data_IF_575838655800
#
_entry.id   IF_575838655800
#
_cell.length_a   1.000
_cell.length_b   1.000
_cell.length_c   1.000
_cell.angle_alpha   90.00
_cell.angle_beta   90.00
_cell.angle_gamma   90.00
#
_symmetry.space_group_name_H-M   'P 1'
#
loop_
_entity.id
_entity.type
_entity.pdbx_description
1 polymer ?
#
# COMPACT_ATOMS: atom_id res chain seq x y z
N UNK A 1 -3.59 12.13 -18.24
CA UNK A 1 -4.84 12.22 -16.92
C UNK A 1 -4.38 11.75 -15.59
N UNK A 2 -4.67 11.37 -14.50
CA UNK A 2 -4.65 11.04 -13.50
C UNK A 2 -5.14 9.45 -12.89
N UNK A 3 -4.44 8.21 -12.59
CA UNK A 3 -4.74 7.34 -12.21
C UNK A 3 -4.65 7.07 -10.68
N UNK A 4 -5.45 6.76 -9.87
CA UNK A 4 -5.47 6.17 -8.35
C UNK A 4 -5.79 4.76 -8.41
N UNK A 5 -4.74 3.96 -7.87
CA UNK A 5 -4.68 2.22 -7.72
C UNK A 5 -4.98 2.16 -6.06
N UNK A 6 -5.44 1.20 -5.46
CA UNK A 6 -5.60 0.97 -4.25
C UNK A 6 -4.22 0.03 -3.95
N UNK A 7 -3.64 -0.55 -2.49
CA UNK A 7 -2.23 -1.12 -2.55
C UNK A 7 -2.37 -2.56 -1.96
N UNK A 8 -3.26 -2.28 -1.20
CA UNK A 8 -3.26 -3.87 -0.44
C UNK A 8 -4.64 -4.80 -0.88
N UNK A 9 -3.63 -6.03 -1.77
CA UNK A 9 -4.93 -6.64 -2.88
C UNK A 9 -5.27 -6.55 -4.17
N UNK A 10 -4.65 -5.22 -4.21
CA UNK A 10 -4.82 -4.62 -5.42
C UNK A 10 -3.58 -4.33 -6.54
N UNK A 11 -2.49 -4.14 -6.11
CA UNK A 11 -1.19 -3.92 -6.56
C UNK A 11 -0.06 -4.95 -5.94
N UNK A 12 0.01 -5.10 -4.78
CA UNK A 12 0.73 -6.37 -3.31
C UNK A 12 -0.25 -7.04 -2.90
N UNK A 13 0.01 -8.50 -2.83
CA UNK A 13 -0.20 -9.65 -2.03
C UNK A 13 0.80 -8.97 -0.57
N UNK A 14 -0.04 -8.51 0.33
CA UNK A 14 1.00 -7.93 1.19
C UNK A 14 0.58 -8.35 2.43
N UNK A 15 -0.84 -9.62 2.58
CA UNK A 15 -0.67 -10.59 3.49
C UNK A 15 0.38 -11.19 4.75
N UNK A 16 1.68 -11.13 4.09
CA UNK A 16 2.68 -11.63 5.17
C UNK A 16 2.85 -10.61 5.95
N UNK A 17 2.87 -9.41 5.79
CA UNK A 17 3.12 -8.39 6.67
C UNK A 17 2.04 -8.14 7.72
N UNK A 18 0.77 -8.07 7.51
CA UNK A 18 -0.25 -8.25 7.89
C UNK A 18 -0.49 -9.66 9.11
N UNK A 19 -0.88 -10.73 8.22
CA UNK A 19 -0.15 -12.15 9.40
C UNK A 19 0.98 -12.33 10.50
N UNK A 20 2.22 -11.01 10.19
CA UNK A 20 2.67 -11.12 10.91
C UNK A 20 2.34 -10.29 11.98
N UNK A 21 2.04 -9.37 11.68
CA UNK A 21 1.19 -8.63 12.22
C UNK A 21 0.42 -8.59 13.80
N UNK A 22 -0.81 -9.24 12.95
CA UNK A 22 -1.65 -10.11 13.88
C UNK A 22 -0.64 -10.72 14.99
N UNK A 23 -0.31 -12.28 14.20
CA UNK A 23 0.55 -12.71 15.43
C UNK A 23 1.60 -11.96 16.31
N UNK A 24 1.31 -10.81 16.30
CA UNK A 24 2.86 -10.22 16.80
C UNK A 24 2.13 -9.51 17.78
N UNK A 25 1.02 -8.32 17.53
CA UNK A 25 0.75 -7.29 18.44
C UNK A 25 -0.88 -7.56 18.67
N UNK A 26 -1.73 -8.76 17.86
CA UNK A 26 -3.01 -8.93 18.68
C UNK A 26 -3.66 -10.47 17.86
N UNK A 27 -2.73 -11.73 18.77
CA UNK A 27 -3.29 -13.01 18.12
C UNK A 27 -4.63 -12.81 18.07
N UNK A 28 -4.96 -13.01 19.00
CA UNK A 28 -7.08 -13.15 19.37
C UNK A 28 -7.76 -12.07 19.03
N UNK A 29 -7.15 -10.71 18.25
CA UNK A 29 -8.35 -9.72 18.17
C UNK A 29 -7.17 -9.04 17.07
N UNK A 30 -8.01 -8.23 16.14
CA UNK A 30 -7.50 -7.36 15.20
C UNK A 30 -7.04 -5.72 15.29
N UNK A 31 -7.05 -5.87 16.58
CA UNK A 31 -6.76 -4.48 17.63
C UNK A 31 -5.05 -4.08 16.61
N UNK A 32 -4.46 -4.77 16.05
CA UNK A 32 -3.29 -4.80 15.95
C UNK A 32 -3.34 -3.74 14.61
N UNK A 33 -4.41 -3.68 13.64
CA UNK A 33 -4.93 -2.71 12.94
C UNK A 33 -4.93 -1.07 13.16
N UNK A 34 -5.39 -0.88 14.80
CA UNK A 34 -5.21 0.28 15.23
C UNK A 34 -3.85 0.28 16.16
N UNK A 35 -2.75 -0.15 16.16
CA UNK A 35 -1.53 -0.09 16.79
C UNK A 35 -0.87 0.53 16.10
N UNK A 36 -0.50 1.52 16.54
CA UNK A 36 0.56 2.93 15.67
C UNK A 36 2.28 1.87 15.09
N UNK A 37 2.45 0.77 15.94
CA UNK A 37 3.71 0.11 16.31
C UNK A 37 3.83 -0.88 14.92
N UNK A 38 2.58 -1.01 14.65
CA UNK A 38 2.42 -1.90 13.96
C UNK A 38 2.83 -1.41 12.41
N UNK A 39 1.80 -0.11 12.11
CA UNK A 39 1.76 0.55 11.38
C UNK A 39 3.50 1.03 10.30
N UNK A 40 4.25 1.74 11.71
CA UNK A 40 5.74 1.52 11.65
C UNK A 40 6.19 0.46 10.93
N UNK A 41 6.22 -0.77 11.38
CA UNK A 41 6.84 -1.88 10.77
C UNK A 41 6.25 -1.89 9.35
N UNK A 42 4.95 -2.06 9.21
CA UNK A 42 4.25 -2.36 7.90
C UNK A 42 4.47 -1.21 7.03
N UNK A 43 4.56 -0.17 7.25
CA UNK A 43 5.23 1.27 5.99
C UNK A 43 6.30 1.21 5.74
N UNK A 44 7.66 0.62 6.55
CA UNK A 44 8.83 0.36 6.58
C UNK A 44 9.84 -0.60 6.46
N UNK A 45 9.27 -1.45 5.90
CA UNK A 45 9.83 -2.67 5.38
C UNK A 45 9.28 -4.03 5.63
N UNK A 46 8.28 -3.93 5.85
CA UNK A 46 7.15 -5.20 5.37
C UNK A 46 6.77 -5.78 4.46
N UNK A 47 6.46 -5.01 3.47
CA UNK A 47 6.99 -5.05 2.25
C UNK A 47 7.66 -5.28 1.28
N UNK A 48 9.02 -5.68 1.76
CA UNK A 48 9.81 -6.43 1.60
C UNK A 48 9.39 -8.20 1.28
N UNK A 49 8.21 -8.49 1.88
CA UNK A 49 7.68 -9.85 1.70
C UNK A 49 6.54 -9.67 1.29
N UNK A 50 6.10 -8.55 1.04
CA UNK A 50 4.88 -8.29 -0.34
C UNK A 50 4.93 -8.79 -1.79
N UNK A 51 4.28 -9.74 -2.19
CA UNK A 51 4.46 -9.99 -3.55
C UNK A 51 3.81 -9.22 -4.13
N UNK A 52 4.54 -8.64 -5.84
CA UNK A 52 3.99 -7.52 -6.98
C UNK A 52 2.86 -8.22 -7.72
N UNK A 53 1.84 -7.87 -7.77
CA UNK A 53 0.79 -8.69 -8.67
C UNK A 53 1.21 -8.79 -10.68
N UNK A 54 1.00 -9.40 -11.16
CA UNK A 54 0.80 -9.48 -12.74
C UNK A 54 0.16 -8.53 -13.16
N UNK A 55 -0.95 -8.77 -12.81
CA UNK A 55 -2.17 -7.74 -13.13
C UNK A 55 -1.78 -6.24 -13.08
N UNK A 56 -1.10 -5.53 -12.10
CA UNK A 56 -0.60 -4.78 -11.37
C UNK A 56 0.52 -4.10 -12.27
N UNK A 57 1.51 -4.89 -12.75
CA UNK A 57 2.52 -4.55 -13.96
C UNK A 57 2.04 -3.84 -15.27
N UNK A 58 1.01 -4.89 -15.69
CA UNK A 58 0.57 -4.94 -16.60
C UNK A 58 -0.01 -3.17 -16.88
N UNK A 59 -0.98 -2.86 -15.80
CA UNK A 59 -1.71 -1.93 -15.86
C UNK A 59 -1.09 -0.53 -15.66
N UNK A 60 0.19 -0.77 -14.93
CA UNK A 60 1.11 0.50 -14.04
C UNK A 60 1.89 0.93 -15.46
N UNK A 61 2.35 -0.18 -16.51
CA UNK A 61 3.52 -0.04 -17.86
C UNK A 61 2.22 0.48 -19.02
N UNK A 62 0.50 0.36 -19.00
CA UNK A 62 0.09 0.76 -19.52
C UNK A 62 -0.37 2.56 -19.62
N UNK A 63 -0.58 2.73 -18.25
CA UNK A 63 -0.32 4.09 -17.58
C UNK A 63 0.91 5.06 -17.84
N UNK A 64 1.75 4.31 -17.40
CA UNK A 64 3.41 4.98 -17.85
C UNK A 64 3.38 5.11 -19.67
N UNK A 65 3.15 4.18 -19.97
CA UNK A 65 3.04 4.15 -22.01
C UNK A 65 1.75 5.48 -22.26
N UNK A 66 1.00 5.87 -21.63
CA UNK A 66 0.14 6.96 -21.86
C UNK A 66 0.83 8.20 -21.46
N UNK A 67 1.83 7.95 -20.09
CA UNK A 67 2.22 9.24 -19.78
C UNK A 67 1.21 9.71 -18.35
N UNK A 68 0.29 8.91 -17.81
CA UNK A 68 -0.45 9.22 -17.13
C UNK A 68 0.36 9.41 -15.74
N UNK A 69 -0.44 10.46 -14.66
CA UNK A 69 0.10 10.71 -13.49
C UNK A 69 -0.26 9.41 -12.27
N UNK A 70 0.17 8.81 -11.59
CA UNK A 70 -0.09 7.34 -11.17
C UNK A 70 0.23 7.74 -9.53
N UNK A 71 -1.25 7.23 -8.61
CA UNK A 71 -1.31 7.67 -7.73
C UNK A 71 -1.76 6.38 -7.03
N UNK A 72 -0.82 6.15 -5.70
CA UNK A 72 -1.51 5.08 -4.81
C UNK A 72 -2.26 5.77 -3.55
N UNK A 73 -3.46 4.96 -3.31
CA UNK A 73 -4.51 5.79 -2.64
C UNK A 73 -4.63 4.06 -1.23
N UNK A 74 -4.43 3.90 0.10
CA UNK A 74 -4.51 3.39 0.70
C UNK A 74 -4.76 4.08 2.37
N UNK A 75 -6.00 2.54 2.13
CA UNK A 75 -6.47 2.56 3.84
C UNK A 75 -5.14 2.47 4.73
N UNK A 76 -4.35 2.22 4.78
CA UNK A 76 -3.28 2.04 5.69
C UNK A 76 -2.96 3.43 6.28
N UNK A 77 -2.62 3.40 7.78
CA UNK A 77 -2.12 4.52 8.68
C UNK A 77 -1.24 5.41 8.61
N UNK A 78 -1.39 6.52 8.05
CA UNK A 78 -0.19 7.19 8.50
C UNK A 78 0.84 7.07 8.97
N UNK A 79 2.30 7.08 9.38
CA UNK A 79 2.79 6.92 9.90
C UNK A 79 3.99 8.13 9.38
N UNK A 80 5.54 8.46 11.00
CA UNK A 80 5.85 9.10 10.46
C UNK A 80 7.32 9.31 9.40
N UNK A 81 7.48 8.21 8.45
CA UNK A 81 8.27 7.59 7.68
C UNK A 81 7.55 6.01 7.29
N UNK A 82 7.86 6.38 5.76
CA UNK A 82 7.47 4.90 5.13
C UNK A 82 8.23 5.06 3.78
N UNK A 83 8.56 3.71 3.77
CA UNK A 83 9.32 3.06 2.42
C UNK A 83 8.50 2.67 0.97
N UNK A 84 6.90 2.84 1.34
CA UNK A 84 5.88 2.57 0.48
C UNK A 84 6.31 2.69 -1.12
N UNK A 85 6.26 3.92 -0.80
CA UNK A 85 6.29 4.88 -2.28
C UNK A 85 7.48 4.34 -3.07
N UNK A 86 8.65 3.92 -2.63
CA UNK A 86 10.04 3.31 -2.67
C UNK A 86 9.52 2.32 -3.28
N UNK A 87 9.14 1.31 -2.48
CA UNK A 87 8.99 -0.30 -2.73
C UNK A 87 8.32 -0.78 -4.04
N UNK A 88 7.13 0.45 -3.92
CA UNK A 88 5.99 0.24 -5.33
C UNK A 88 6.61 1.00 -6.54
N UNK A 89 7.83 1.95 -6.51
CA UNK A 89 8.42 3.02 -7.68
C UNK A 89 9.58 1.71 -8.35
N UNK A 90 9.94 1.06 -7.58
CA UNK A 90 11.24 -0.33 -7.78
C UNK A 90 10.54 -1.34 -8.23
N UNK A 91 9.44 -1.59 -7.56
CA UNK A 91 8.97 -3.21 -8.05
C UNK A 91 7.95 -2.83 -9.20
N UNK A 92 7.66 -1.76 -9.35
CA UNK A 92 6.83 -1.94 -10.45
C UNK A 92 7.63 -0.86 -11.67
N UNK A 93 8.87 -0.68 -11.66
CA UNK A 93 9.89 0.21 -12.49
C UNK A 93 9.08 1.65 -12.87
N UNK A 94 8.55 2.37 -12.01
CA UNK A 94 7.67 3.73 -12.16
C UNK A 94 8.69 4.72 -12.20
N UNK A 95 9.06 5.52 -13.61
CA UNK A 95 9.53 6.68 -13.40
C UNK A 95 9.09 7.62 -12.66
N UNK A 96 10.11 8.33 -12.06
CA UNK A 96 9.97 9.22 -11.47
C UNK A 96 8.81 10.42 -11.84
N UNK A 97 9.16 10.64 -13.26
CA UNK A 97 7.32 11.92 -13.72
C UNK A 97 6.73 11.18 -13.55
N UNK A 98 6.02 10.19 -13.52
CA UNK A 98 5.00 9.06 -13.33
C UNK A 98 4.59 8.94 -11.64
N UNK A 99 5.55 8.65 -10.82
CA UNK A 99 5.14 8.46 -10.00
C UNK A 99 4.78 9.65 -9.09
N UNK A 100 4.24 9.26 -7.63
CA UNK A 100 3.66 10.26 -7.25
C UNK A 100 4.02 9.57 -5.64
N UNK A 101 4.45 10.10 -4.65
CA UNK A 101 4.40 9.71 -3.06
C UNK A 101 2.88 9.25 -2.53
N UNK A 102 2.90 8.24 -1.60
CA UNK A 102 1.68 7.33 -1.52
C UNK A 102 1.00 7.91 -0.46
N UNK A 103 -0.58 8.02 -1.11
CA UNK A 103 -1.63 8.86 -0.13
C UNK A 103 -2.04 7.90 0.76
N UNK A 104 -1.81 7.98 2.19
CA UNK A 104 -1.82 7.08 3.64
C UNK A 104 -3.37 7.42 3.74
N UNK A 105 -4.90 7.38 3.25
CA UNK A 105 -5.45 8.22 3.85
C UNK A 105 -6.20 7.58 5.58
N UNK A 106 -5.82 6.44 5.76
CA UNK A 106 -6.05 5.40 6.50
C UNK A 106 -7.67 4.85 6.92
N UNK A 107 -8.06 4.64 7.93
CA UNK A 107 -9.65 3.56 7.65
C UNK A 107 -10.31 4.94 9.16
N UNK A 108 -10.96 5.85 8.59
CA UNK A 108 -11.81 6.42 9.31
C UNK A 108 -13.39 6.06 9.36
N UNK A 109 -14.13 5.86 10.45
CA UNK A 109 -15.23 4.75 10.25
C UNK A 109 -16.23 6.07 9.80
N UNK A 110 -17.43 5.93 8.89
CA UNK A 110 -18.23 6.67 8.44
C UNK A 110 -18.03 7.37 7.32
N UNK A 111 -16.84 7.88 6.97
CA UNK A 111 -15.74 8.63 5.63
C UNK A 111 -15.16 7.35 4.70
N UNK A 112 -14.64 6.68 4.70
CA UNK A 112 -14.19 5.97 3.74
C UNK A 112 -14.26 4.22 4.28
N UNK A 113 -15.18 3.93 4.82
CA UNK A 113 -15.51 2.35 4.84
C UNK A 113 -15.89 2.23 4.09
N UNK A 114 -15.70 0.83 3.68
CA UNK A 114 -15.63 -0.27 2.24
C UNK A 114 -17.21 -0.72 3.17
N UNK A 115 -17.87 -0.89 2.73
CA UNK A 115 -19.10 -1.20 2.78
C UNK A 115 -18.82 -2.79 1.93
N UNK A 116 -18.93 -3.85 2.54
CA UNK A 116 -19.14 -5.30 1.73
C UNK A 116 -20.70 -5.65 1.52
#
# INVERSE_FOLDING_TARGET
MAGGVDIDDTVLFSSPGFWRGKKTFSPESEDYLKNPVFWEKMNNGWDEFSIPKEVARQLIDMHVRRGDAIFFVTGRSPTKTETVSKTLADNFHIPATSMNPVIFAGDKPGQNTKSQ
#
